data_IF_030534070647
#
_entry.id   IF_030534070647
#
_cell.length_a   1.000
_cell.length_b   1.000
_cell.length_c   1.000
_cell.angle_alpha   90.00
_cell.angle_beta   90.00
_cell.angle_gamma   90.00
#
_symmetry.space_group_name_H-M   'P 1'
#
loop_
_entity.id
_entity.type
_entity.pdbx_description
1 polymer ?
#
# COMPACT_ATOMS: atom_id res chain seq x y z
N UNK A 1 6.71 3.26 -0.04
CA UNK A 1 5.27 1.64 -0.23
C UNK A 1 4.75 2.10 1.35
N UNK A 2 3.60 1.74 1.62
CA UNK A 2 2.84 1.29 2.28
C UNK A 2 2.86 0.08 3.32
N UNK A 3 3.47 -0.18 4.39
CA UNK A 3 3.38 -1.68 4.87
C UNK A 3 2.88 -1.99 6.18
N UNK A 4 1.75 -2.84 5.78
CA UNK A 4 0.88 -3.07 7.25
C UNK A 4 -0.36 -4.03 7.19
N UNK A 5 -0.80 -4.64 8.02
CA UNK A 5 -1.99 -5.49 7.85
C UNK A 5 -3.05 -4.50 7.50
N UNK A 6 -4.28 -5.42 6.59
CA UNK A 6 -5.68 -5.12 6.58
C UNK A 6 -6.22 -4.47 7.90
N UNK A 7 -6.98 -3.45 7.72
CA UNK A 7 -7.12 -2.83 9.17
C UNK A 7 -6.52 -1.33 9.43
N UNK A 8 -5.01 -2.01 9.01
CA UNK A 8 -4.10 -0.72 10.01
C UNK A 8 -4.05 0.71 9.25
N UNK A 9 -5.16 1.21 9.18
CA UNK A 9 -5.18 2.63 8.66
C UNK A 9 -4.04 3.06 7.06
N UNK A 10 -3.91 2.29 6.73
CA UNK A 10 -3.22 2.80 4.85
C UNK A 10 -3.88 3.69 4.34
N UNK A 11 -5.01 3.53 3.89
CA UNK A 11 -5.85 4.26 3.02
C UNK A 11 -6.48 5.50 4.04
N UNK A 12 -6.16 5.72 4.91
CA UNK A 12 -6.40 6.83 6.17
C UNK A 12 -5.11 7.68 5.76
N UNK A 13 -4.26 6.74 5.90
CA UNK A 13 -2.39 7.51 5.89
C UNK A 13 -2.24 8.17 4.49
N UNK A 14 -2.86 7.48 3.56
CA UNK A 14 -2.77 7.89 2.40
C UNK A 14 -3.35 9.23 1.65
N UNK A 15 -5.03 9.14 2.09
CA UNK A 15 -5.47 10.32 2.01
C UNK A 15 -5.16 11.53 2.74
N UNK A 16 -4.27 11.32 3.85
CA UNK A 16 -3.90 12.55 4.59
C UNK A 16 -2.66 13.05 3.60
N UNK A 17 -1.60 11.90 3.68
CA UNK A 17 -0.47 12.07 2.31
C UNK A 17 -0.86 12.65 1.10
N UNK A 18 -2.25 12.59 0.54
CA UNK A 18 -1.87 13.79 -0.84
C UNK A 18 -2.84 14.69 -0.05
N UNK A 19 -4.03 14.51 0.71
CA UNK A 19 -3.94 16.23 1.03
C UNK A 19 -3.39 17.05 1.46
N UNK A 20 -1.62 16.81 2.00
CA UNK A 20 -0.85 17.70 2.52
C UNK A 20 0.23 18.07 1.11
N UNK A 21 -0.20 17.04 -0.09
CA UNK A 21 0.75 17.04 -1.04
C UNK A 21 1.83 16.59 -1.02
N UNK A 22 2.05 15.62 -0.52
CA UNK A 22 3.23 14.83 -0.14
C UNK A 22 2.69 13.23 -0.41
N UNK A 23 2.12 13.17 -1.11
CA UNK A 23 2.02 11.74 -2.00
C UNK A 23 2.37 11.99 -3.67
N UNK A 24 2.99 10.86 -3.87
CA UNK A 24 3.40 11.08 -5.39
C UNK A 24 1.91 10.69 -6.03
N UNK A 25 2.38 11.33 -7.21
CA UNK A 25 1.24 12.08 -8.38
C UNK A 25 -0.08 10.42 -8.40
N UNK A 26 1.27 9.17 -8.48
CA UNK A 26 0.51 8.42 -8.70
C UNK A 26 0.58 7.07 -7.25
N UNK A 27 -0.98 6.96 -7.22
CA UNK A 27 -0.81 5.60 -6.30
C UNK A 27 -1.06 4.29 -7.12
N UNK A 28 -0.82 2.84 -6.71
CA UNK A 28 -0.15 1.77 -7.38
C UNK A 28 -1.38 0.84 -5.89
N UNK A 29 -2.83 0.98 -6.00
CA UNK A 29 -3.64 -0.21 -5.28
C UNK A 29 -4.60 -1.12 -5.73
N UNK A 30 -4.04 -2.12 -5.41
CA UNK A 30 -5.05 -3.83 -5.67
C UNK A 30 -6.05 -3.18 -5.44
N UNK A 31 -6.88 -2.57 -4.66
CA UNK A 31 -8.44 -3.05 -3.93
C UNK A 31 -8.74 -1.46 -4.90
N UNK A 32 -8.35 -0.48 -4.91
CA UNK A 32 -8.75 0.63 -6.42
C UNK A 32 -8.93 -0.09 -7.36
N UNK A 33 -7.94 -1.15 -8.26
CA UNK A 33 -7.66 -1.48 -9.63
C UNK A 33 -8.68 -1.77 -9.76
N UNK A 34 -9.25 -3.46 -8.78
CA UNK A 34 -10.31 -4.22 -8.45
C UNK A 34 -11.88 -3.52 -8.69
N UNK A 35 -11.99 -2.26 -7.82
CA UNK A 35 -12.84 -1.47 -7.94
C UNK A 35 -13.25 -0.77 -9.22
N UNK A 36 -12.15 -0.37 -9.79
CA UNK A 36 -12.39 0.18 -10.74
C UNK A 36 -12.50 -1.13 -12.12
N UNK A 37 -12.00 -2.02 -12.08
CA UNK A 37 -12.42 -3.22 -12.60
C UNK A 37 -13.80 -3.63 -13.07
N UNK A 38 -14.19 -3.38 -11.19
CA UNK A 38 -16.01 -3.86 -11.57
C UNK A 38 -16.48 -2.91 -12.00
N UNK A 39 -16.24 -1.48 -11.66
CA UNK A 39 -17.25 -0.67 -12.16
C UNK A 39 -17.16 -0.27 -13.61
N UNK A 40 -16.16 -0.66 -14.23
CA UNK A 40 -16.13 -1.05 -15.90
C UNK A 40 -16.59 -2.45 -16.41
N UNK A 41 -17.33 -3.09 -15.63
CA UNK A 41 -18.07 -4.32 -15.76
C UNK A 41 -19.06 -4.12 -15.75
N UNK A 42 -19.15 -3.45 -14.81
CA UNK A 42 -21.00 -2.86 -14.71
C UNK A 42 -21.17 -1.88 -15.58
N UNK A 43 -20.66 -0.84 -15.80
CA UNK A 43 -20.78 0.26 -17.25
C UNK A 43 -21.02 -0.76 -18.18
N UNK A 44 -20.33 -1.69 -18.44
CA UNK A 44 -20.35 -2.26 -19.32
C UNK A 44 -21.77 -3.64 -19.59
N UNK A 45 -22.73 -3.12 -18.35
CA UNK A 45 -23.83 -3.78 -18.84
C UNK A 45 -23.88 -5.44 -18.11
N UNK A 46 -22.43 -6.14 -17.82
CA UNK A 46 -21.75 -7.17 -16.84
C UNK A 46 -22.44 -7.00 -15.73
N UNK A 47 -23.13 -8.53 -15.02
CA UNK A 47 -23.50 -9.18 -13.51
C UNK A 47 -22.67 -8.78 -12.76
N UNK A 48 -22.63 -7.64 -11.29
CA UNK A 48 -21.14 -7.56 -10.65
C UNK A 48 -20.61 -8.85 -10.05
N UNK A 49 -19.51 -8.87 -9.88
CA UNK A 49 -18.56 -10.20 -9.64
C UNK A 49 -18.13 -9.82 -7.97
N UNK A 50 -17.74 -11.05 -7.03
CA UNK A 50 -16.93 -10.48 -6.33
C UNK A 50 -15.66 -10.16 -6.37
N UNK A 51 -15.36 -8.85 -5.95
CA UNK A 51 -13.99 -7.68 -6.20
C UNK A 51 -12.78 -9.15 -6.18
N UNK A 52 -12.59 -10.10 -5.42
CA UNK A 52 -11.83 -10.84 -5.62
C UNK A 52 -11.53 -11.51 -6.69
N UNK A 53 -12.28 -11.74 -7.85
CA UNK A 53 -12.16 -12.29 -9.03
C UNK A 53 -11.40 -10.96 -10.22
N UNK A 54 -11.67 -10.30 -9.99
CA UNK A 54 -10.73 -8.74 -10.73
C UNK A 54 -8.95 -9.25 -10.21
N UNK A 55 -8.88 -9.99 -9.39
CA UNK A 55 -7.02 -9.92 -8.99
C UNK A 55 -6.17 -9.97 -9.98
N UNK A 56 -6.62 -10.95 -10.77
CA UNK A 56 -5.60 -10.69 -12.20
C UNK A 56 -5.71 -10.08 -12.96
N UNK A 57 -6.90 -9.18 -13.80
CA UNK A 57 -6.51 -7.81 -13.75
C UNK A 57 -5.95 -6.67 -13.13
N UNK A 58 -6.34 -6.57 -11.76
CA UNK A 58 -5.57 -5.90 -10.89
C UNK A 58 -4.73 -5.64 -10.52
N UNK A 59 -3.69 -6.86 -11.05
CA UNK A 59 -2.34 -7.13 -10.96
C UNK A 59 -2.03 -6.27 -11.93
N UNK A 60 -2.41 -7.13 -13.07
CA UNK A 60 -1.54 -6.64 -14.47
C UNK A 60 -1.42 -4.89 -14.73
N UNK A 61 -2.75 -4.85 -13.98
CA UNK A 61 -2.77 -3.13 -14.00
C UNK A 61 -1.79 -2.32 -13.22
N UNK A 62 -1.49 -2.46 -12.28
CA UNK A 62 -0.98 -2.01 -11.54
C UNK A 62 0.95 -2.57 -11.78
N UNK A 63 1.05 -3.59 -12.04
CA UNK A 63 2.32 -3.78 -12.64
C UNK A 63 2.61 -2.91 -13.79
N UNK A 64 1.69 -2.72 -15.00
CA UNK A 64 1.65 -1.82 -15.86
C UNK A 64 2.31 -0.37 -15.41
N UNK A 65 1.46 0.12 -14.21
CA UNK A 65 1.65 1.27 -13.46
C UNK A 65 2.61 1.65 -13.28
N UNK A 66 3.28 0.71 -12.34
CA UNK A 66 4.48 1.01 -11.94
C UNK A 66 5.52 0.91 -12.93
N UNK A 67 5.57 -0.12 -13.93
CA UNK A 67 6.02 0.53 -15.27
C UNK A 67 6.50 1.06 -15.78
N UNK A 68 5.33 2.42 -16.06
CA UNK A 68 5.14 3.31 -16.62
C UNK A 68 5.97 3.68 -16.16
N UNK A 69 5.46 4.22 -14.79
CA UNK A 69 5.84 5.24 -13.76
C UNK A 69 8.06 5.09 -13.49
N UNK A 70 8.44 4.21 -13.32
CA UNK A 70 9.79 3.71 -13.12
C UNK A 70 10.26 4.72 -14.81
N UNK A 71 9.56 3.94 -15.67
CA UNK A 71 10.20 4.49 -17.30
C UNK A 71 10.13 5.88 -17.40
N UNK A 72 9.22 6.43 -17.03
CA UNK A 72 9.29 7.88 -16.92
C UNK A 72 10.41 8.65 -15.35
N UNK A 73 11.09 7.87 -14.64
CA UNK A 73 11.44 7.96 -13.14
C UNK A 73 10.71 9.00 -12.44
N UNK A 74 9.32 8.76 -12.58
CA UNK A 74 8.32 9.02 -11.47
C UNK A 74 8.47 8.53 -10.36
N UNK A 75 8.17 9.10 -9.39
CA UNK A 75 7.72 8.08 -8.07
C UNK A 75 5.76 7.88 -7.73
N UNK A 76 6.30 6.95 -7.28
CA UNK A 76 4.60 6.34 -6.77
C UNK A 76 4.28 5.22 -5.84
N UNK A 77 3.60 5.82 -5.18
CA UNK A 77 2.97 4.91 -3.69
C UNK A 77 2.17 3.95 -4.32
N UNK A 78 2.95 2.65 -3.45
CA UNK A 78 2.52 1.45 -3.30
C UNK A 78 1.48 1.31 -1.91
N UNK A 79 0.36 1.22 -2.36
CA UNK A 79 -0.75 0.92 -1.66
C UNK A 79 -1.25 -0.58 -1.37
N UNK A 80 -0.07 -1.64 -0.69
CA UNK A 80 -0.96 -3.06 -0.39
C UNK A 80 -0.51 -3.02 0.71
N UNK A 81 -0.27 -4.18 1.02
CA UNK A 81 -0.15 -5.62 2.38
C UNK A 81 1.14 -4.88 2.68
N UNK A 82 2.04 -5.79 1.69
CA UNK A 82 3.58 -5.43 1.16
C UNK A 82 3.71 -6.10 2.87
N UNK A 83 3.55 -7.72 3.19
CA UNK A 83 3.46 -8.23 4.38
C UNK A 83 4.81 -9.60 3.85
N UNK A 84 4.82 -9.54 2.48
CA UNK A 84 5.96 -10.31 2.08
C UNK A 84 7.48 -9.72 1.44
N UNK A 85 7.93 -10.58 2.20
CA UNK A 85 9.42 -10.04 1.78
C UNK A 85 9.85 -9.80 0.28
N UNK A 86 9.05 -10.66 -0.67
CA UNK A 86 9.53 -10.88 -1.88
C UNK A 86 8.87 -9.98 -2.76
N UNK A 87 7.46 -9.46 -2.41
CA UNK A 87 7.19 -8.41 -2.91
C UNK A 87 7.53 -7.40 -2.58
N UNK A 88 8.05 -6.85 -1.78
CA UNK A 88 8.93 -5.66 -0.78
C UNK A 88 9.99 -5.83 -1.64
N UNK A 89 10.75 -6.46 -1.65
CA UNK A 89 12.15 -6.38 -2.54
C UNK A 89 12.10 -6.29 -4.15
N UNK A 90 11.19 -6.71 -4.40
CA UNK A 90 11.17 -6.29 -6.15
C UNK A 90 10.70 -5.08 -6.36
N UNK A 91 9.45 -4.54 -5.64
CA UNK A 91 9.35 -2.64 -5.68
C UNK A 91 11.14 -2.14 -5.23
N UNK A 92 12.14 -2.66 -4.26
CA UNK A 92 13.14 -1.59 -3.73
C UNK A 92 13.75 -1.74 -5.22
N UNK A 93 13.86 -3.01 -5.12
CA UNK A 93 14.89 -3.16 -6.91
C UNK A 93 14.46 -2.90 -7.70
N UNK A 94 13.16 -2.46 -7.87
CA UNK A 94 12.60 -2.24 -9.40
C UNK A 94 12.74 -0.24 -9.39
N UNK A 95 12.78 0.25 -7.86
CA UNK A 95 13.25 1.75 -7.61
C UNK A 95 14.60 2.01 -8.15
N UNK A 96 15.27 1.28 -7.14
CA UNK A 96 16.76 1.45 -7.26
C UNK A 96 17.39 1.29 -9.06
N UNK A 97 16.65 0.59 -9.79
CA UNK A 97 17.33 0.29 -11.33
C UNK A 97 16.48 1.47 -11.72
N UNK A 98 15.57 2.22 -11.50
CA UNK A 98 15.31 3.53 -12.38
C UNK A 98 15.67 4.90 -11.43
N UNK A 99 16.77 4.81 -10.82
CA UNK A 99 17.48 5.98 -9.91
C UNK A 99 16.44 6.36 -9.24
N UNK A 100 15.70 5.97 -8.55
CA UNK A 100 15.00 6.52 -7.26
C UNK A 100 14.87 5.95 -6.15
N UNK A 101 14.77 6.58 -5.09
CA UNK A 101 14.78 5.89 -3.45
C UNK A 101 13.77 4.93 -2.75
N UNK A 102 14.01 3.77 -2.19
CA UNK A 102 12.86 2.94 -1.72
C UNK A 102 12.63 3.39 -0.34
N UNK A 103 11.30 4.00 -0.32
CA UNK A 103 11.04 4.28 1.54
C UNK A 103 9.70 3.55 1.91
N UNK A 104 10.05 2.84 2.78
CA UNK A 104 8.84 2.07 3.79
C UNK A 104 8.65 3.07 4.47
N UNK A 105 6.76 3.17 4.48
CA UNK A 105 6.23 3.63 5.76
C UNK A 105 5.17 2.48 6.09
N UNK A 106 6.22 2.17 7.74
CA UNK A 106 5.74 0.83 8.50
C UNK A 106 4.44 1.60 9.53
N UNK A 107 3.50 0.95 8.77
CA UNK A 107 2.20 1.02 9.87
C UNK A 107 2.04 0.54 11.18
N UNK A 108 1.53 0.58 11.95
CA UNK A 108 1.80 -0.25 13.60
C UNK A 108 1.07 -1.20 13.36
N UNK A 109 1.80 -2.12 14.24
CA UNK A 109 1.18 -3.61 15.17
C UNK A 109 0.18 -3.32 15.85
N UNK A 110 -0.91 -3.74 15.04
CA UNK A 110 -1.85 -3.86 15.99
C UNK A 110 -2.62 -5.42 16.01
N UNK A 111 -3.01 -5.69 17.55
CA UNK A 111 -3.79 -7.07 17.68
C UNK A 111 -4.70 -7.53 16.92
N UNK A 112 -5.58 -8.62 16.53
CA UNK A 112 -6.28 -9.14 16.18
C UNK A 112 -7.66 -8.70 16.10
N UNK A 113 -7.65 -8.35 17.15
CA UNK A 113 -9.27 -8.03 17.88
C UNK A 113 -9.27 -6.11 17.52
N UNK A 114 -8.35 -5.43 17.47
CA UNK A 114 -8.28 -4.02 16.93
C UNK A 114 -8.42 -3.93 15.40
N UNK A 115 -8.10 -4.82 14.72
CA UNK A 115 -8.34 -4.71 13.27
C UNK A 115 -9.79 -5.36 12.86
N UNK A 116 -10.03 -6.44 13.76
CA UNK A 116 -11.23 -6.89 13.26
C UNK A 116 -12.77 -5.41 13.39
N UNK A 117 -12.19 -5.00 14.61
CA UNK A 117 -13.46 -4.01 14.76
C UNK A 117 -13.14 -2.60 14.03
N UNK A 118 -12.05 -2.78 13.04
CA UNK A 118 -11.98 -1.54 12.48
C UNK A 118 -12.31 -2.40 10.74
N UNK A 119 -12.04 -3.36 10.70
CA UNK A 119 -12.24 -3.94 9.45
C UNK A 119 -14.01 -4.42 9.34
N UNK A 120 -14.89 -4.73 10.61
CA UNK A 120 -16.11 -4.40 10.70
C UNK A 120 -16.95 -3.19 10.21
N UNK A 121 -15.85 -2.25 10.38
CA UNK A 121 -16.74 -0.70 9.72
C UNK A 121 -16.91 -0.38 8.60
N UNK A 122 -15.80 -1.13 7.80
CA UNK A 122 -15.72 -1.49 6.16
C UNK A 122 -17.31 -1.78 5.52
N UNK A 123 -17.26 -1.41 4.31
CA UNK A 123 -18.13 -2.20 3.30
C UNK A 123 -17.97 -3.61 3.81
N UNK A 124 -19.24 -4.39 3.44
CA UNK A 124 -19.38 -5.55 3.51
C UNK A 124 -18.05 -6.76 2.24
N UNK A 125 -18.10 -6.13 1.17
CA UNK A 125 -17.05 -6.63 0.08
C UNK A 125 -15.94 -6.59 0.04
N UNK A 126 -15.29 -5.34 0.93
CA UNK A 126 -13.71 -4.78 1.27
C UNK A 126 -13.53 -5.49 2.99
N UNK A 127 -14.38 -5.99 3.49
CA UNK A 127 -13.97 -6.69 4.77
C UNK A 127 -13.27 -7.80 4.29
N UNK A 128 -12.14 -8.63 5.11
CA UNK A 128 -11.17 -9.51 4.97
C UNK A 128 -11.94 -10.70 6.59
N UNK A 129 -11.65 -11.69 6.11
CA UNK A 129 -11.72 -12.91 7.17
C UNK A 129 -11.16 -12.97 8.58
N UNK A 130 -11.23 -13.15 9.98
CA UNK A 130 -10.59 -13.22 10.80
C UNK A 130 -9.31 -13.93 11.02
N UNK A 131 -9.16 -14.88 10.28
CA UNK A 131 -8.18 -15.89 9.52
C UNK A 131 -7.18 -14.84 9.06
N UNK A 132 -7.58 -14.08 8.11
CA UNK A 132 -6.32 -13.34 7.24
C UNK A 132 -5.90 -12.46 8.55
N UNK A 133 -7.17 -11.46 8.92
CA UNK A 133 -6.80 -10.61 9.76
C UNK A 133 -5.35 -10.62 10.88
N UNK A 134 -5.64 -11.97 11.74
CA UNK A 134 -4.43 -12.57 12.57
C UNK A 134 -3.38 -12.99 11.65
N UNK A 135 -3.23 -13.55 10.21
CA UNK A 135 -2.47 -14.00 10.01
C UNK A 135 -1.44 -12.76 9.07
N UNK A 136 -2.26 -11.57 8.74
CA UNK A 136 -1.53 -10.33 8.73
C UNK A 136 -1.03 -9.55 9.54
N UNK A 137 -1.71 -9.67 10.61
CA UNK A 137 -1.15 -8.88 12.48
C UNK A 137 0.49 -9.60 12.31
N UNK A 138 0.43 -11.17 12.54
CA UNK A 138 1.09 -12.00 13.08
C UNK A 138 2.49 -11.12 12.01
N UNK A 139 2.60 -11.41 10.77
CA UNK A 139 3.10 -11.10 9.61
C UNK A 139 4.20 -9.64 9.88
N UNK A 140 2.93 -8.82 10.45
CA UNK A 140 3.17 -7.44 10.31
C UNK A 140 4.42 -6.74 11.77
N UNK A 141 4.27 -7.98 12.54
CA UNK A 141 4.64 -7.87 14.07
C UNK A 141 6.41 -8.62 13.78
N UNK A 142 6.14 -9.54 12.70
CA UNK A 142 7.79 -9.50 12.43
C UNK A 142 8.55 -8.28 11.77
N UNK A 143 7.81 -7.48 11.32
CA UNK A 143 8.85 -6.71 10.52
C UNK A 143 9.20 -5.34 11.91
N UNK A 144 10.37 -4.70 11.55
CA UNK A 144 10.61 -3.95 12.15
C UNK A 144 11.71 -2.83 11.40
N UNK A 145 12.19 -1.67 11.20
CA UNK A 145 12.92 -0.68 10.30
C UNK A 145 13.86 -1.05 10.45
N UNK A 146 14.68 -1.60 11.29
CA UNK A 146 15.86 -2.09 10.79
C UNK A 146 15.74 -3.66 9.86
N UNK A 147 14.99 -4.64 10.13
CA UNK A 147 14.66 -5.51 8.93
C UNK A 147 14.30 -5.10 7.41
N UNK A 148 13.62 -3.94 7.23
CA UNK A 148 13.46 -2.94 6.01
C UNK A 148 14.64 -2.92 5.86
N UNK A 149 15.17 -1.71 6.31
CA UNK A 149 16.71 -1.38 5.80
C UNK A 149 17.72 -2.24 5.27
N UNK A 150 17.47 -3.77 6.17
CA UNK A 150 18.38 -4.80 6.00
C UNK A 150 17.83 -5.64 4.82
N UNK A 151 16.30 -5.22 4.08
CA UNK A 151 16.14 -5.33 2.71
C UNK A 151 16.38 -4.44 1.75
N UNK A 152 16.66 -3.25 1.99
CA UNK A 152 17.75 -2.24 1.03
C UNK A 152 16.57 -0.68 0.99
N UNK A 153 15.60 -0.86 1.88
CA UNK A 153 15.03 0.41 1.62
C UNK A 153 15.93 1.74 2.15
N UNK A 154 15.97 2.90 1.43
CA UNK A 154 16.66 4.02 1.68
C UNK A 154 16.34 4.34 3.22
N UNK A 155 14.88 4.36 3.31
CA UNK A 155 14.24 5.13 4.50
C UNK A 155 13.16 4.21 5.00
N UNK A 156 12.80 3.81 6.23
CA UNK A 156 11.96 3.53 6.94
C UNK A 156 11.43 4.22 7.57
N UNK A 157 9.76 5.35 7.61
CA UNK A 157 9.31 5.59 8.62
C UNK A 157 8.20 4.88 9.27
N UNK A 158 8.50 5.18 10.60
CA UNK A 158 6.75 4.52 11.43
C UNK A 158 6.15 5.78 11.19
N UNK A 159 4.41 4.85 11.03
CA UNK A 159 3.57 5.75 11.02
C UNK A 159 2.95 6.48 11.83
N UNK A 160 3.63 5.86 13.32
CA UNK A 160 3.13 7.03 14.42
C UNK A 160 4.49 7.98 14.44
N UNK A 161 5.31 7.92 13.61
CA UNK A 161 6.34 9.14 13.84
C UNK A 161 6.12 10.12 12.57
N UNK A 162 5.18 10.13 11.86
CA UNK A 162 4.93 11.11 10.74
C UNK A 162 4.01 12.27 11.19
N UNK A 163 4.82 13.40 11.28
CA UNK A 163 3.90 15.01 11.99
C UNK A 163 2.60 14.55 11.58
N UNK A 164 1.82 15.61 12.45
CA UNK A 164 0.33 15.65 11.97
C UNK A 164 0.27 16.85 10.87
N UNK A 165 1.30 17.51 10.32
CA UNK A 165 1.54 18.36 9.15
C UNK A 165 2.93 17.73 8.79
N UNK A 166 2.70 17.28 7.19
CA UNK A 166 3.22 16.30 6.55
C UNK A 166 3.96 17.07 5.53
N UNK A 167 4.60 18.46 6.61
CA UNK A 167 5.47 19.79 5.48
C UNK A 167 6.73 19.03 6.07
N UNK A 168 7.46 18.44 7.08
CA UNK A 168 8.00 18.19 7.76
C UNK A 168 8.97 16.54 7.42
N UNK A 169 8.23 15.70 6.27
CA UNK A 169 8.86 14.96 6.02
C UNK A 169 9.96 14.43 5.82
N UNK A 170 10.96 13.58 6.18
CA UNK A 170 12.72 13.70 5.49
C UNK A 170 13.21 14.09 4.30
N UNK A 171 13.71 14.86 3.91
CA UNK A 171 14.19 14.79 2.27
C UNK A 171 14.24 13.88 1.53
N UNK A 172 13.12 13.26 0.73
CA UNK A 172 12.70 12.18 -0.01
C UNK A 172 11.44 11.73 -0.38
N UNK A 173 10.70 12.43 0.39
CA UNK A 173 9.33 12.79 0.22
C UNK A 173 8.77 14.01 -0.45
N UNK A 174 9.16 14.72 0.12
CA UNK A 174 8.46 15.91 -0.27
C UNK A 174 9.98 16.57 -1.47
N UNK A 175 9.30 16.74 -2.87
CA UNK A 175 9.75 17.13 -3.90
C UNK A 175 10.67 16.98 -4.31
N UNK A 176 11.29 16.15 -5.60
CA UNK A 176 12.18 16.67 -6.73
C UNK A 176 11.31 17.07 -7.93
#
# INVERSE_FOLDING_TARGET
MLVGAPASGKTTLRGRLQAAGAAPARTVSLDEERAVARERDVAAGREPRPLQEYSATAVRRCEAAVAASLAAGLPYLADATHLRRRDRVAHVRAAHAAGLRAVAVLMPHLDPAALARRDAARPPERRVPAQVLARCAHRRGLLSAELLVAEGFDAVVEAADLPPGLGDLPPGLSRG
#
